data_IF_956517207562
#
_entry.id   IF_956517207562
#
_cell.length_a   1.000
_cell.length_b   1.000
_cell.length_c   1.000
_cell.angle_alpha   90.00
_cell.angle_beta   90.00
_cell.angle_gamma   90.00
#
_symmetry.space_group_name_H-M   'P 1'
#
loop_
_entity.id
_entity.type
_entity.pdbx_description
1 polymer ?
#
# COMPACT_ATOMS: atom_id res chain seq x y z
N UNK A 1 -25.37 26.52 36.81
CA UNK A 1 -24.86 26.53 35.50
C UNK A 1 -23.87 25.79 34.87
N UNK A 2 -24.19 24.95 33.66
CA UNK A 2 -23.58 24.03 33.41
C UNK A 2 -22.60 24.31 32.42
N UNK A 3 -21.32 24.14 32.88
CA UNK A 3 -20.19 24.25 31.49
C UNK A 3 -20.37 24.43 30.33
N UNK A 4 -20.36 25.00 29.63
CA UNK A 4 -20.26 24.67 28.17
C UNK A 4 -18.64 23.77 27.79
N UNK A 5 -18.80 22.90 27.54
CA UNK A 5 -17.96 21.98 26.76
C UNK A 5 -17.31 22.75 25.37
N UNK A 6 -16.21 23.08 25.76
CA UNK A 6 -15.50 23.62 24.49
C UNK A 6 -15.87 22.70 23.80
N UNK A 7 -16.23 22.51 22.54
CA UNK A 7 -16.56 21.75 21.02
C UNK A 7 -15.23 21.70 20.90
N UNK A 8 -14.28 20.71 21.03
CA UNK A 8 -12.72 20.86 20.47
C UNK A 8 -12.72 20.63 18.89
N UNK A 9 -12.44 21.71 18.19
CA UNK A 9 -12.48 21.78 17.05
C UNK A 9 -11.55 20.56 16.46
N UNK A 10 -12.37 19.66 15.76
CA UNK A 10 -11.54 17.92 15.13
C UNK A 10 -10.92 18.44 13.45
N UNK A 11 -9.68 18.84 13.70
CA UNK A 11 -8.89 18.90 12.19
C UNK A 11 -8.63 17.42 11.43
N UNK A 12 -8.84 18.05 10.24
CA UNK A 12 -8.75 16.70 8.98
C UNK A 12 -7.01 16.13 9.31
N UNK A 13 -5.79 16.98 8.91
CA UNK A 13 -4.77 17.15 8.99
C UNK A 13 -4.37 16.55 10.80
N UNK A 14 -4.70 16.71 11.66
CA UNK A 14 -4.51 15.93 12.76
C UNK A 14 -4.45 14.39 13.11
N UNK A 15 -5.87 13.93 12.16
CA UNK A 15 -6.12 12.81 11.99
C UNK A 15 -5.66 11.96 11.06
N UNK A 16 -5.00 12.65 9.96
CA UNK A 16 -4.25 12.16 9.16
C UNK A 16 -2.49 11.97 9.26
N UNK A 17 -2.15 12.80 10.85
CA UNK A 17 -0.52 12.47 11.65
C UNK A 17 -0.99 12.10 12.26
N UNK A 18 -1.93 12.02 13.08
CA UNK A 18 -2.27 10.55 13.25
C UNK A 18 -2.03 9.19 13.07
N UNK A 19 -2.66 9.46 12.03
CA UNK A 19 -2.53 7.69 11.40
C UNK A 19 -1.07 7.43 10.48
N UNK A 20 -0.64 8.16 10.46
CA UNK A 20 0.90 7.93 9.78
C UNK A 20 1.39 7.65 11.06
N UNK A 21 1.82 8.49 12.09
CA UNK A 21 2.57 8.01 13.28
C UNK A 21 2.21 6.87 13.56
N UNK A 22 1.18 6.21 13.78
CA UNK A 22 1.07 4.72 13.77
C UNK A 22 1.34 3.63 13.17
N UNK A 23 1.09 4.13 11.55
CA UNK A 23 1.46 3.23 11.01
C UNK A 23 2.96 3.07 11.19
N UNK A 24 4.14 4.20 11.66
CA UNK A 24 5.28 4.08 11.31
C UNK A 24 5.56 3.41 12.91
N UNK A 25 4.79 3.66 13.84
CA UNK A 25 5.14 2.78 14.95
C UNK A 25 5.29 0.93 14.71
N UNK A 26 4.35 0.88 13.69
CA UNK A 26 4.17 -0.31 13.39
C UNK A 26 5.28 -0.86 12.33
N UNK A 27 5.92 -0.14 12.08
CA UNK A 27 7.08 -0.70 10.93
C UNK A 27 5.74 -0.72 9.82
N UNK A 28 5.00 0.18 9.53
CA UNK A 28 4.70 -0.38 7.97
C UNK A 28 4.45 1.17 6.96
N UNK A 29 6.11 1.03 7.07
CA UNK A 29 6.63 2.30 6.24
C UNK A 29 5.57 2.73 4.87
N UNK A 30 5.44 1.68 4.11
CA UNK A 30 4.90 1.66 2.64
C UNK A 30 3.63 2.20 2.65
N UNK A 31 2.75 1.78 3.31
CA UNK A 31 1.23 2.01 4.19
C UNK A 31 1.27 3.53 4.48
N UNK A 32 2.55 4.33 5.81
CA UNK A 32 2.50 4.98 6.27
C UNK A 32 2.75 6.05 5.06
N UNK A 33 3.59 5.83 3.82
CA UNK A 33 3.97 6.65 2.86
C UNK A 33 2.59 7.09 1.71
N UNK A 34 2.12 6.29 1.80
CA UNK A 34 1.18 6.02 0.76
C UNK A 34 -0.09 7.53 1.48
N UNK A 35 -0.22 7.12 2.99
CA UNK A 35 -1.06 8.20 3.69
C UNK A 35 -0.46 9.62 3.59
N UNK A 36 0.68 9.76 3.63
CA UNK A 36 1.53 11.13 3.67
C UNK A 36 1.08 11.28 2.28
N UNK A 37 1.21 10.94 1.20
CA UNK A 37 1.27 11.34 -0.66
C UNK A 37 -0.42 11.91 -0.18
N UNK A 38 -1.27 11.30 0.02
CA UNK A 38 -3.20 11.39 0.32
C UNK A 38 -3.19 12.20 1.46
N UNK A 39 -2.26 12.85 2.41
CA UNK A 39 -2.45 13.83 3.08
C UNK A 39 -1.72 15.28 2.59
N UNK A 40 -0.55 14.75 1.87
CA UNK A 40 -0.07 16.27 0.96
C UNK A 40 -1.33 16.47 -0.11
N UNK A 41 -2.19 15.69 -0.55
CA UNK A 41 -2.78 15.83 -1.99
C UNK A 41 -3.74 16.63 -1.48
N UNK A 42 -4.39 16.24 -0.04
CA UNK A 42 -5.53 16.87 0.38
C UNK A 42 -5.24 18.54 1.04
N UNK A 43 -4.06 18.73 1.07
CA UNK A 43 -2.94 19.84 1.18
C UNK A 43 -3.34 20.69 0.71
N UNK A 44 -2.43 20.65 -0.96
CA UNK A 44 -2.82 20.98 -1.83
C UNK A 44 -4.00 21.49 -2.10
N UNK A 45 -4.99 20.57 -2.53
CA UNK A 45 -6.66 20.94 -2.70
C UNK A 45 -7.00 21.61 -1.55
N UNK A 46 -6.88 22.05 -0.19
CA UNK A 46 -7.40 22.98 0.43
C UNK A 46 -6.76 24.25 0.32
N UNK A 47 -5.25 24.14 0.31
CA UNK A 47 -4.52 25.57 0.42
C UNK A 47 -4.36 25.95 1.17
N UNK A 48 -4.09 26.92 1.57
CA UNK A 48 -3.17 27.64 3.00
C UNK A 48 -4.23 27.05 4.51
N UNK A 49 -5.21 26.75 4.05
CA UNK A 49 -6.20 26.47 5.34
C UNK A 49 -6.48 25.02 5.83
N UNK A 50 -5.31 24.39 5.08
CA UNK A 50 -4.85 22.87 5.03
C UNK A 50 -5.09 22.44 6.73
N UNK A 51 -4.66 23.57 7.24
CA UNK A 51 -3.58 23.28 9.20
C UNK A 51 -5.07 23.34 9.71
N UNK A 52 -5.93 24.01 9.38
CA UNK A 52 -6.94 24.81 10.32
C UNK A 52 -8.75 23.97 9.74
N UNK A 53 -8.24 22.84 8.55
CA UNK A 53 -9.43 22.26 8.02
C UNK A 53 -10.38 21.72 8.63
N UNK A 54 -11.37 22.17 9.52
CA UNK A 54 -12.42 21.10 10.24
C UNK A 54 -13.04 19.58 9.85
N UNK A 55 -13.08 18.39 10.24
CA UNK A 55 -13.24 17.44 10.50
C UNK A 55 -14.87 17.60 9.39
N UNK A 56 -16.10 18.30 9.98
CA UNK A 56 -17.39 18.48 9.71
C UNK A 56 -17.02 19.13 8.24
N UNK A 57 -16.20 19.61 7.73
CA UNK A 57 -16.78 20.45 6.46
C UNK A 57 -16.25 19.28 5.07
N UNK A 58 -15.85 17.91 5.76
CA UNK A 58 -15.99 16.56 4.66
C UNK A 58 -17.15 16.26 4.57
N UNK A 59 -18.19 17.32 3.69
CA UNK A 59 -19.19 16.57 2.88
C UNK A 59 -18.64 15.97 1.89
N UNK A 60 -20.70 15.57 1.19
CA UNK A 60 -20.30 14.58 -0.09
C UNK A 60 -19.63 15.89 -1.56
N UNK A 61 -20.17 16.26 -1.11
CA UNK A 61 -19.62 17.71 -2.45
C UNK A 61 -18.44 18.00 -2.16
N UNK A 62 -17.88 18.47 -1.04
CA UNK A 62 -16.36 18.46 -1.02
C UNK A 62 -15.56 17.31 -1.64
N UNK A 63 -15.97 16.08 -1.24
CA UNK A 63 -15.56 14.73 -1.14
C UNK A 63 -15.41 14.89 -2.80
N UNK A 64 -16.83 15.27 -3.53
CA UNK A 64 -17.19 15.05 -5.16
C UNK A 64 -15.95 15.94 -5.45
N UNK A 65 -15.56 17.07 -5.40
CA UNK A 65 -14.63 17.99 -5.71
C UNK A 65 -13.38 18.17 -5.56
N UNK A 66 -13.11 17.10 -4.59
CA UNK A 66 -11.63 16.88 -4.44
C UNK A 66 -11.24 15.38 -5.14
N UNK A 67 -12.20 14.55 -5.48
CA UNK A 67 -11.99 13.59 -6.67
C UNK A 67 -12.10 14.26 -8.41
N UNK A 68 -12.67 15.33 -8.22
CA UNK A 68 -12.76 15.88 -9.84
C UNK A 68 -11.20 16.74 -9.81
N UNK A 69 -10.85 17.46 -8.74
CA UNK A 69 -9.45 17.91 -8.85
C UNK A 69 -8.48 16.91 -8.80
N UNK A 70 -8.31 15.48 -8.13
CA UNK A 70 -7.24 14.65 -8.42
C UNK A 70 -7.22 14.52 -9.90
N UNK A 71 -8.28 14.25 -10.53
CA UNK A 71 -8.02 13.85 -11.96
C UNK A 71 -7.79 14.66 -13.08
N UNK A 72 -8.45 16.21 -12.48
CA UNK A 72 -8.53 16.90 -13.90
C UNK A 72 -7.01 17.78 -13.10
N UNK A 73 -6.62 18.41 -12.15
CA UNK A 73 -5.59 19.04 -11.90
C UNK A 73 -4.48 18.20 -11.67
N UNK A 74 -4.07 17.36 -10.74
CA UNK A 74 -3.31 16.76 -10.19
C UNK A 74 -2.49 15.60 -11.63
N UNK A 75 -3.69 15.32 -12.52
CA UNK A 75 -3.79 14.41 -13.18
C UNK A 75 -3.35 12.90 -12.93
N UNK A 76 -3.91 12.80 -11.53
CA UNK A 76 -3.56 11.63 -11.31
C UNK A 76 -4.59 10.24 -12.21
N UNK A 77 -3.19 8.95 -12.09
CA UNK A 77 -4.39 7.87 -12.50
C UNK A 77 -5.41 7.52 -12.32
N UNK A 78 -6.59 6.88 -12.28
CA UNK A 78 -7.73 6.44 -11.37
C UNK A 78 -7.22 5.41 -10.14
N UNK A 79 -6.10 4.61 -10.55
CA UNK A 79 -6.17 3.56 -9.65
C UNK A 79 -5.34 4.69 -8.17
N UNK A 80 -4.45 5.75 -8.90
CA UNK A 80 -4.11 6.52 -7.46
C UNK A 80 -5.11 7.38 -6.76
N UNK A 81 -6.22 7.81 -7.63
CA UNK A 81 -6.98 8.62 -6.80
C UNK A 81 -7.95 7.65 -6.71
N UNK A 82 -8.44 6.59 -6.75
CA UNK A 82 -9.45 5.85 -5.75
C UNK A 82 -8.21 5.34 -4.52
N UNK A 83 -6.83 5.14 -4.89
CA UNK A 83 -6.11 5.13 -3.95
C UNK A 83 -6.24 6.16 -2.27
N UNK A 84 -6.19 7.27 -2.88
CA UNK A 84 -6.49 8.21 -1.80
C UNK A 84 -7.74 8.47 -1.58
N UNK A 85 -8.81 8.29 -2.39
CA UNK A 85 -9.75 8.57 -1.76
C UNK A 85 -9.89 7.29 -0.64
N UNK A 86 -9.59 6.34 -0.81
CA UNK A 86 -9.81 5.21 0.16
C UNK A 86 -9.14 5.40 1.50
N UNK A 87 -7.85 6.39 1.05
CA UNK A 87 -7.15 6.27 2.26
C UNK A 87 -7.90 7.67 3.08
N UNK A 88 -8.75 8.65 2.58
CA UNK A 88 -9.29 9.86 3.06
C UNK A 88 -10.79 9.26 3.56
N UNK A 89 -11.22 8.09 2.96
CA UNK A 89 -12.30 7.51 3.71
C UNK A 89 -11.64 6.50 5.09
N UNK A 90 -10.65 6.01 4.83
CA UNK A 90 -10.34 5.37 6.28
C UNK A 90 -9.95 6.36 7.21
N UNK A 91 -9.08 7.71 7.01
CA UNK A 91 -9.20 8.71 8.28
C UNK A 91 -10.40 9.30 8.63
N UNK A 92 -11.55 9.83 7.89
CA UNK A 92 -12.43 10.30 8.21
C UNK A 92 -13.30 9.15 9.08
N UNK A 93 -13.56 8.12 8.56
CA UNK A 93 -13.98 7.14 9.50
C UNK A 93 -13.44 6.67 10.72
N UNK A 94 -12.10 6.57 11.01
CA UNK A 94 -11.60 6.57 11.88
C UNK A 94 -11.90 7.55 13.36
N UNK A 95 -11.88 8.64 12.89
CA UNK A 95 -11.77 10.36 12.95
C UNK A 95 -13.13 9.95 13.70
N UNK A 96 -14.10 9.81 12.91
CA UNK A 96 -16.03 9.67 13.84
C UNK A 96 -15.74 8.81 14.85
N UNK A 97 -15.43 7.39 14.32
CA UNK A 97 -15.60 6.62 15.67
C UNK A 97 -14.35 6.84 16.81
N UNK A 98 -13.71 7.94 17.11
CA UNK A 98 -12.77 8.27 17.66
C UNK A 98 -13.44 8.90 18.55
N UNK A 99 -13.78 10.34 17.93
CA UNK A 99 -14.40 11.27 18.31
C UNK A 99 -15.93 11.37 18.82
N UNK A 100 -16.65 9.83 18.83
CA UNK A 100 -18.02 10.56 19.30
C UNK A 100 -18.62 11.05 18.47
N UNK A 101 -18.35 11.53 17.43
CA UNK A 101 -18.77 12.61 16.35
C UNK A 101 -20.25 12.14 16.35
N UNK A 102 -22.03 12.77 16.68
CA UNK A 102 -22.99 12.38 15.52
C UNK A 102 -22.31 12.24 13.97
N UNK A 103 -22.38 11.09 13.53
CA UNK A 103 -22.39 10.47 11.92
C UNK A 103 -23.21 12.12 11.14
N UNK A 104 -22.22 12.25 10.92
CA UNK A 104 -23.37 13.50 9.62
C UNK A 104 -24.47 12.36 9.24
N UNK A 105 -25.37 13.92 8.80
CA UNK A 105 -27.21 13.32 8.64
C UNK A 105 -26.74 12.62 7.17
N UNK A 106 -25.71 13.03 6.39
CA UNK A 106 -25.84 12.16 5.30
C UNK A 106 -23.91 11.37 5.48
N UNK A 107 -23.70 9.99 5.14
CA UNK A 107 -22.29 10.07 4.91
C UNK A 107 -21.78 10.41 3.80
N UNK A 108 -20.37 10.90 3.87
CA UNK A 108 -19.80 11.88 2.64
C UNK A 108 -19.42 10.89 1.53
N UNK A 109 -19.08 9.33 1.63
CA UNK A 109 -18.92 8.91 0.65
C UNK A 109 -19.57 7.60 0.27
N UNK A 110 -20.81 7.60 0.36
CA UNK A 110 -21.75 6.65 0.16
C UNK A 110 -21.67 6.78 -1.77
N UNK A 111 -21.77 7.69 -2.18
CA UNK A 111 -22.39 8.04 -3.63
C UNK A 111 -21.59 8.47 -4.72
N UNK A 112 -19.47 7.97 -4.28
CA UNK A 112 -19.01 8.08 -4.92
C UNK A 112 -18.26 7.49 -5.17
N UNK A 113 -17.97 6.86 -6.87
CA UNK A 113 -17.19 5.51 -6.71
C UNK A 113 -15.94 6.40 -8.55
N UNK A 114 -14.63 5.91 -8.06
CA UNK A 114 -13.71 6.14 -8.98
C UNK A 114 -13.86 4.44 -9.69
N UNK A 115 -14.03 5.03 -10.91
CA UNK A 115 -14.19 3.69 -12.15
C UNK A 115 -12.13 3.37 -12.26
N UNK A 116 -11.84 2.53 -11.61
CA UNK A 116 -10.69 2.18 -11.81
C UNK A 116 -10.76 0.90 -13.15
N UNK A 117 -9.87 1.34 -14.35
CA UNK A 117 -9.91 0.45 -15.46
C UNK A 117 -9.36 -0.87 -15.09
N UNK A 118 -9.08 -2.16 -15.68
CA UNK A 118 -8.47 -3.43 -15.11
C UNK A 118 -6.75 -2.79 -15.86
N UNK A 119 -6.30 -3.49 -14.94
CA UNK A 119 -4.99 -3.59 -15.21
C UNK A 119 -4.60 -4.88 -16.09
N UNK A 120 -4.14 -4.14 -17.52
CA UNK A 120 -3.51 -5.23 -18.92
C UNK A 120 -2.77 -6.04 -18.64
N UNK A 121 -3.35 -7.44 -19.21
CA UNK A 121 -2.40 -8.82 -18.57
C UNK A 121 -1.13 -8.28 -19.51
N UNK A 122 0.05 -8.56 -18.50
CA UNK A 122 1.13 -8.58 -19.34
C UNK A 122 1.86 -9.84 -19.06
N UNK A 123 1.19 -10.94 -19.10
CA UNK A 123 1.68 -12.37 -18.76
C UNK A 123 2.25 -12.40 -19.59
N UNK A 124 3.38 -13.33 -19.50
CA UNK A 124 4.48 -14.00 -21.30
C UNK A 124 3.98 -15.49 -21.16
N UNK A 125 3.47 -15.68 -22.23
CA UNK A 125 3.32 -17.12 -22.84
C UNK A 125 4.53 -17.86 -22.91
N UNK A 126 4.38 -19.09 -22.64
CA UNK A 126 5.09 -20.29 -22.21
C UNK A 126 6.20 -19.96 -23.66
N UNK A 127 6.00 -19.78 -24.94
CA UNK A 127 6.97 -19.52 -26.01
C UNK A 127 7.65 -18.88 -25.55
N UNK A 128 7.29 -17.43 -25.14
CA UNK A 128 8.05 -16.17 -24.82
C UNK A 128 8.74 -16.32 -23.89
N UNK A 129 8.57 -17.28 -23.14
CA UNK A 129 9.56 -17.60 -21.56
C UNK A 129 10.61 -18.56 -22.09
N UNK A 130 10.28 -19.51 -23.05
CA UNK A 130 11.51 -20.42 -23.10
C UNK A 130 12.44 -19.36 -24.19
N UNK A 131 11.99 -18.69 -25.33
CA UNK A 131 12.92 -17.69 -26.02
C UNK A 131 13.41 -16.80 -24.94
N UNK A 132 13.21 -16.30 -24.24
CA UNK A 132 13.93 -15.39 -23.13
C UNK A 132 15.28 -16.55 -22.29
N UNK A 133 14.61 -17.67 -22.20
CA UNK A 133 15.39 -18.46 -21.36
C UNK A 133 16.22 -18.97 -21.98
N UNK A 134 16.51 -19.03 -23.58
CA UNK A 134 17.28 -19.44 -24.59
C UNK A 134 18.07 -18.53 -25.14
N UNK A 135 18.09 -17.45 -25.20
CA UNK A 135 18.08 -15.94 -25.58
C UNK A 135 19.66 -16.12 -25.25
N UNK A 136 20.56 -15.86 -26.32
CA UNK A 136 21.98 -15.84 -25.97
C UNK A 136 22.43 -13.87 -26.05
N UNK A 137 22.40 -14.02 -24.17
CA UNK A 137 22.70 -12.11 -24.09
C UNK A 137 23.92 -12.20 -23.29
N UNK A 138 24.81 -11.27 -23.24
CA UNK A 138 25.82 -10.90 -22.65
C UNK A 138 26.03 -9.84 -21.42
N UNK A 139 26.38 -9.86 -20.57
CA UNK A 139 26.58 -8.79 -19.80
C UNK A 139 25.25 -8.37 -19.01
N UNK A 140 25.38 -7.36 -18.42
CA UNK A 140 23.81 -7.31 -17.84
C UNK A 140 22.54 -7.69 -17.96
N UNK A 141 22.46 -8.06 -19.65
CA UNK A 141 21.19 -8.85 -19.78
C UNK A 141 20.98 -10.02 -19.75
N UNK A 142 21.95 -10.47 -19.54
CA UNK A 142 22.24 -12.37 -19.50
C UNK A 142 22.29 -12.21 -17.68
N UNK A 143 22.60 -11.34 -17.25
CA UNK A 143 21.99 -11.17 -15.22
C UNK A 143 20.78 -11.11 -15.20
N UNK A 144 19.99 -9.97 -15.95
CA UNK A 144 18.76 -9.48 -15.42
C UNK A 144 17.64 -11.03 -16.07
N UNK A 145 18.51 -11.68 -17.07
CA UNK A 145 17.57 -12.57 -17.33
C UNK A 145 17.51 -13.58 -16.14
N UNK A 146 18.65 -14.14 -16.19
CA UNK A 146 19.34 -15.14 -15.05
C UNK A 146 18.36 -14.84 -13.72
N UNK A 147 18.25 -13.44 -13.60
CA UNK A 147 17.77 -13.48 -12.51
C UNK A 147 16.09 -13.50 -12.51
N UNK A 148 15.71 -13.15 -13.63
CA UNK A 148 13.95 -13.38 -13.77
C UNK A 148 13.76 -14.85 -14.00
N UNK A 149 14.55 -15.68 -14.50
CA UNK A 149 14.40 -17.06 -14.94
C UNK A 149 14.39 -17.90 -13.23
N UNK A 150 15.59 -17.35 -12.59
CA UNK A 150 15.16 -17.46 -10.51
C UNK A 150 14.05 -17.05 -10.46
N UNK A 151 13.32 -16.06 -10.48
CA UNK A 151 12.28 -15.60 -10.06
C UNK A 151 10.88 -16.58 -10.37
N UNK A 152 11.06 -16.53 -11.63
CA UNK A 152 10.05 -17.27 -12.15
C UNK A 152 10.21 -19.02 -11.42
N UNK A 153 11.73 -19.82 -11.42
CA UNK A 153 11.49 -20.76 -10.95
C UNK A 153 11.07 -21.27 -9.81
N UNK A 154 11.32 -19.59 -8.60
CA UNK A 154 11.11 -19.94 -7.33
C UNK A 154 9.51 -19.06 -7.16
N UNK A 155 8.60 -19.61 -8.21
CA UNK A 155 7.25 -19.56 -7.68
C UNK A 155 6.77 -18.37 -8.16
N UNK A 156 7.48 -17.24 -8.66
CA UNK A 156 6.78 -15.77 -8.61
C UNK A 156 7.81 -14.92 -7.02
N UNK A 157 8.60 -15.19 -6.62
CA UNK A 157 9.10 -14.56 -5.80
C UNK A 157 9.24 -13.02 -6.17
N UNK A 158 9.42 -12.26 -5.15
CA UNK A 158 8.81 -10.93 -5.26
C UNK A 158 10.39 -10.48 -5.44
N UNK A 159 10.71 -9.44 -5.68
CA UNK A 159 12.47 -8.74 -6.08
C UNK A 159 12.92 -8.16 -4.69
N UNK A 160 11.92 -7.65 -3.90
CA UNK A 160 12.12 -7.44 -2.40
C UNK A 160 12.70 -8.67 -1.93
N UNK A 161 12.13 -9.91 -1.68
CA UNK A 161 12.24 -11.22 -1.17
C UNK A 161 13.89 -12.16 -1.74
N UNK A 162 13.94 -11.50 -3.00
CA UNK A 162 15.16 -12.34 -3.40
C UNK A 162 16.65 -11.50 -2.66
N UNK A 163 16.36 -10.31 -2.65
CA UNK A 163 17.79 -9.15 -2.25
C UNK A 163 17.38 -9.97 -0.70
N UNK A 164 16.38 -9.92 0.03
CA UNK A 164 16.13 -10.74 1.33
C UNK A 164 16.61 -11.81 1.24
N UNK A 165 17.09 -12.38 0.67
CA UNK A 165 17.37 -13.86 0.80
C UNK A 165 18.50 -14.75 0.88
N UNK A 166 18.78 -15.05 2.26
CA UNK A 166 20.16 -15.71 2.86
C UNK A 166 20.55 -17.27 2.22
N UNK A 167 21.74 -17.32 2.13
CA UNK A 167 22.03 -18.65 2.09
C UNK A 167 21.56 -20.00 3.03
N UNK A 168 21.74 -19.29 4.49
CA UNK A 168 21.28 -20.28 5.63
C UNK A 168 19.67 -20.51 4.81
N UNK A 169 19.33 -20.01 4.22
CA UNK A 169 17.26 -20.62 4.26
C UNK A 169 17.22 -21.16 2.68
N UNK A 170 18.42 -21.41 2.22
CA UNK A 170 18.55 -22.68 1.60
C UNK A 170 18.76 -24.30 2.27
N UNK A 171 17.83 -25.18 2.14
CA UNK A 171 17.77 -26.41 3.09
C UNK A 171 17.29 -27.36 2.28
N UNK A 172 18.34 -28.50 2.15
CA UNK A 172 17.31 -29.97 1.99
C UNK A 172 16.54 -29.46 0.47
N UNK A 173 17.14 -28.81 -0.64
CA UNK A 173 17.23 -28.35 -1.93
C UNK A 173 15.69 -27.26 -1.88
N UNK A 174 15.04 -26.93 -0.81
CA UNK A 174 14.38 -25.86 -0.42
C UNK A 174 14.58 -24.38 -0.44
N UNK A 175 14.32 -23.30 -0.30
CA UNK A 175 14.24 -21.90 -0.79
C UNK A 175 12.70 -21.97 0.68
N UNK A 176 13.93 -21.29 2.15
CA UNK A 176 12.63 -21.08 3.45
C UNK A 176 13.18 -20.09 3.65
N UNK A 177 11.83 -18.67 3.73
CA UNK A 177 11.82 -17.52 3.38
C UNK A 177 9.60 -17.01 3.76
N UNK A 178 10.16 -16.11 4.81
CA UNK A 178 8.62 -15.32 4.45
C UNK A 178 8.47 -14.14 3.76
N UNK A 179 7.70 -14.01 3.08
CA UNK A 179 7.35 -12.72 2.23
C UNK A 179 7.11 -11.70 3.02
N UNK A 180 8.02 -10.35 2.05
CA UNK A 180 7.96 -9.31 3.09
C UNK A 180 6.83 -8.66 3.36
N UNK A 181 5.77 -8.57 1.72
CA UNK A 181 4.82 -7.91 2.03
C UNK A 181 3.61 -8.64 3.25
N UNK A 182 3.88 -9.94 3.34
CA UNK A 182 2.03 -10.48 4.19
C UNK A 182 2.50 -11.23 4.91
N UNK A 183 4.41 -11.41 5.96
CA UNK A 183 4.64 -12.19 6.58
C UNK A 183 4.62 -13.90 6.60
N UNK A 184 4.06 -14.08 5.73
CA UNK A 184 3.48 -15.23 5.74
C UNK A 184 4.46 -16.56 5.04
N UNK A 185 4.64 -17.53 5.55
CA UNK A 185 5.92 -18.61 5.17
C UNK A 185 5.69 -18.71 3.30
N UNK A 186 6.56 -19.03 2.72
CA UNK A 186 6.13 -19.22 1.27
C UNK A 186 6.09 -20.72 0.73
N UNK A 187 6.46 -21.53 1.66
CA UNK A 187 5.97 -22.94 1.93
C UNK A 187 5.44 -23.33 3.28
N UNK A 188 4.72 -23.59 2.89
CA UNK A 188 3.58 -24.15 4.48
C UNK A 188 3.55 -25.45 4.79
N UNK A 189 4.19 -26.12 3.87
CA UNK A 189 3.82 -27.91 3.81
C UNK A 189 5.55 -28.52 4.56
N UNK A 190 6.74 -27.47 4.77
CA UNK A 190 7.77 -28.54 5.54
C UNK A 190 7.89 -27.95 6.86
N UNK A 191 7.95 -28.62 7.80
CA UNK A 191 7.91 -28.74 9.05
C UNK A 191 9.24 -28.23 9.58
N UNK A 192 10.08 -27.45 10.20
CA UNK A 192 10.88 -26.89 11.07
C UNK A 192 11.24 -27.72 11.78
N UNK A 193 11.75 -28.89 11.36
CA UNK A 193 13.11 -30.07 11.57
C UNK A 193 14.32 -29.30 12.00
N UNK A 194 14.16 -28.63 13.70
CA UNK A 194 15.41 -28.48 14.27
C UNK A 194 16.46 -29.25 13.87
N UNK A 195 17.35 -29.81 13.26
CA UNK A 195 18.39 -30.98 13.24
C UNK A 195 19.52 -29.83 13.09
N UNK A 196 20.66 -29.59 13.92
CA UNK A 196 22.10 -29.55 13.65
C UNK A 196 22.44 -30.72 12.99
N UNK A 197 23.52 -30.60 12.64
CA UNK A 197 24.71 -31.17 12.52
C UNK A 197 24.33 -32.43 11.42
N UNK A 198 24.50 -32.37 9.95
CA UNK A 198 25.27 -33.58 9.25
C UNK A 198 26.29 -32.39 8.37
N UNK A 199 27.53 -33.25 8.60
CA UNK A 199 28.57 -32.04 7.04
C UNK A 199 28.27 -32.85 5.80
N UNK A 200 28.05 -32.04 4.76
CA UNK A 200 28.08 -32.66 3.49
C UNK A 200 29.97 -33.17 3.11
N UNK A 201 29.21 -34.56 2.61
CA UNK A 201 30.27 -35.27 1.86
C UNK A 201 30.11 -35.10 0.01
#
# INVERSE_FOLDING_TARGET
>A
MKARKKKETLLLDDFFRQQIAHLDENENHFTAANYRNARQSVRRFVGEESGCFPLKEVIGQWVSDYVVYMQDTDKLSASSADCYYRILRAVYNKAVKQSRVEEAEEYPFKSINIAVPPTLKRALSEIEVCRLRDAKLTGEKARARDVFMFLFYARGMCFVDLFKLKKSELYGGYINYSRSKTAMPACKDHPRTARADRPLR
#
